data_IF_188380650146
#
_entry.id   IF_188380650146
#
_cell.length_a   1.000
_cell.length_b   1.000
_cell.length_c   1.000
_cell.angle_alpha   90.00
_cell.angle_beta   90.00
_cell.angle_gamma   90.00
#
_symmetry.space_group_name_H-M   'P 1'
#
loop_
_entity.id
_entity.type
_entity.pdbx_description
1 polymer ?
#
# COMPACT_ATOMS: atom_id res chain seq x y z
N UNK A 1 -34.26 -10.74 3.49
CA UNK A 1 -33.82 -10.07 4.17
C UNK A 1 -32.25 -9.46 4.01
N UNK A 2 -32.22 -8.21 4.49
CA UNK A 2 -30.40 -8.06 4.08
C UNK A 2 -29.91 -8.71 5.04
N UNK A 3 -28.73 -8.88 4.92
CA UNK A 3 -27.40 -9.75 5.75
C UNK A 3 -26.81 -8.28 6.71
N UNK A 4 -26.84 -8.18 7.80
CA UNK A 4 -25.69 -7.50 8.55
C UNK A 4 -24.43 -7.14 7.73
N UNK A 5 -23.89 -7.95 7.43
CA UNK A 5 -22.57 -7.62 6.29
C UNK A 5 -22.78 -6.83 4.91
N UNK A 6 -23.60 -7.24 4.56
CA UNK A 6 -24.52 -6.11 3.68
C UNK A 6 -24.38 -4.49 3.77
N UNK A 7 -25.06 -4.42 5.66
CA UNK A 7 -25.33 -3.18 5.81
C UNK A 7 -23.57 -2.40 6.81
N UNK A 8 -23.02 -3.31 6.72
CA UNK A 8 -21.59 -3.29 6.89
C UNK A 8 -20.93 -2.52 5.78
N UNK A 9 -20.87 -2.97 4.90
CA UNK A 9 -20.67 -2.68 3.59
C UNK A 9 -21.70 -1.06 2.44
N UNK A 10 -22.30 -0.75 3.33
CA UNK A 10 -22.83 0.50 3.32
C UNK A 10 -23.12 1.34 4.12
N UNK A 11 -22.07 1.50 5.29
CA UNK A 11 -21.82 2.02 6.14
C UNK A 11 -20.32 2.98 6.20
N UNK A 12 -19.43 2.59 4.80
CA UNK A 12 -18.44 2.64 4.23
C UNK A 12 -19.17 3.95 3.48
N UNK A 13 -20.30 4.97 3.18
CA UNK A 13 -20.16 6.25 3.22
C UNK A 13 -20.09 6.93 3.95
N UNK A 14 -18.59 6.77 4.89
CA UNK A 14 -17.83 7.76 5.25
C UNK A 14 -17.03 8.39 3.68
N UNK A 15 -17.46 9.27 3.38
CA UNK A 15 -16.54 10.65 2.59
C UNK A 15 -15.17 10.23 3.42
N UNK A 16 -14.67 9.14 3.03
CA UNK A 16 -13.19 9.71 3.19
C UNK A 16 -12.41 10.91 1.84
N UNK A 17 -12.04 11.78 2.43
CA UNK A 17 -11.28 12.78 1.97
C UNK A 17 -10.89 12.29 0.41
N UNK A 18 -11.14 12.64 -0.77
CA UNK A 18 -10.03 12.24 -1.62
C UNK A 18 -9.23 12.80 -2.02
N UNK A 19 -8.91 13.79 -1.74
CA UNK A 19 -7.57 14.58 -1.21
C UNK A 19 -6.49 13.82 -0.10
N UNK A 20 -6.81 13.32 0.95
CA UNK A 20 -6.28 12.07 1.63
C UNK A 20 -6.17 10.87 1.15
N UNK A 21 -7.28 10.33 0.41
CA UNK A 21 -6.56 9.20 0.29
C UNK A 21 -5.76 9.04 -1.35
N UNK A 22 -5.27 10.09 -2.06
CA UNK A 22 -4.27 10.41 -2.96
C UNK A 22 -3.38 11.09 -2.25
N UNK A 23 -2.93 11.55 -1.46
CA UNK A 23 -1.64 11.53 -0.68
C UNK A 23 -1.21 10.51 0.23
N UNK A 24 -1.78 9.73 0.85
CA UNK A 24 -1.62 8.30 1.00
C UNK A 24 -0.92 7.60 0.19
N UNK A 25 -1.87 7.21 -0.86
CA UNK A 25 -1.47 6.72 -2.23
C UNK A 25 -0.39 6.97 -2.79
N UNK A 26 -0.08 8.00 -2.82
CA UNK A 26 1.06 8.61 -3.48
C UNK A 26 2.61 8.16 -2.20
N UNK A 27 2.08 8.93 -1.26
CA UNK A 27 3.20 8.49 -0.02
C UNK A 27 3.82 7.40 -0.45
N UNK A 28 3.08 6.06 -0.07
CA UNK A 28 2.54 4.36 -0.68
C UNK A 28 3.70 4.54 -1.74
N UNK A 29 3.25 4.76 -2.50
CA UNK A 29 3.73 4.51 -3.71
C UNK A 29 5.34 5.10 -4.20
N UNK A 30 5.61 6.33 -3.35
CA UNK A 30 6.58 6.53 -3.39
C UNK A 30 7.81 5.86 -2.75
N UNK A 31 7.88 5.49 -1.49
CA UNK A 31 8.16 4.17 -0.19
C UNK A 31 8.33 2.85 -1.20
N UNK A 32 7.54 2.35 -2.00
CA UNK A 32 7.52 1.04 -2.69
C UNK A 32 8.29 1.60 -3.29
N UNK A 33 8.46 2.07 -4.72
CA UNK A 33 9.51 2.19 -5.38
C UNK A 33 10.86 2.34 -5.14
N UNK A 34 11.11 3.74 -3.92
CA UNK A 34 12.32 3.90 -3.32
C UNK A 34 12.76 2.50 -2.67
N UNK A 35 11.83 1.55 -1.96
CA UNK A 35 12.58 0.78 -1.35
C UNK A 35 12.83 -0.85 -2.38
N UNK A 36 11.73 -0.88 -3.64
CA UNK A 36 12.39 -1.84 -4.58
C UNK A 36 13.44 -1.76 -5.35
N UNK A 37 14.14 -0.26 -5.45
CA UNK A 37 15.05 0.38 -6.05
C UNK A 37 16.17 -0.22 -4.81
N UNK A 38 16.14 0.25 -3.94
CA UNK A 38 17.60 0.01 -2.98
C UNK A 38 17.58 -1.44 -2.63
N UNK A 39 16.23 -2.09 -2.26
CA UNK A 39 16.68 -3.52 -2.45
C UNK A 39 17.27 -3.94 -3.77
N UNK A 40 17.14 -3.49 -5.25
CA UNK A 40 17.53 -3.91 -6.09
C UNK A 40 19.47 -3.69 -6.01
N UNK A 41 19.44 -2.52 -5.63
CA UNK A 41 20.88 -2.19 -6.01
C UNK A 41 21.72 -2.90 -4.28
N UNK A 42 20.84 -3.11 -3.35
CA UNK A 42 21.62 -4.27 -2.23
C UNK A 42 21.79 -5.71 -3.11
N UNK A 43 20.52 -5.89 -3.91
CA UNK A 43 21.16 -7.82 -4.31
C UNK A 43 21.70 -7.41 -5.07
N UNK A 44 22.41 -6.62 -5.73
CA UNK A 44 23.48 -6.49 -6.95
C UNK A 44 24.74 -6.45 -6.55
N UNK A 45 24.80 -5.59 -5.08
CA UNK A 45 25.93 -6.20 -4.33
C UNK A 45 26.11 -7.04 -3.42
N UNK A 46 25.25 -7.99 -2.69
CA UNK A 46 25.43 -9.06 -1.96
C UNK A 46 24.95 -8.87 -0.56
N UNK A 47 24.02 -7.70 -0.33
CA UNK A 47 23.94 -7.16 0.54
C UNK A 47 22.87 -7.88 0.95
N UNK A 48 22.50 -8.92 1.52
CA UNK A 48 21.12 -9.76 1.58
C UNK A 48 20.25 -9.59 2.32
N UNK A 49 20.82 -8.87 3.44
CA UNK A 49 19.73 -8.41 4.53
C UNK A 49 19.69 -7.49 4.55
N UNK A 50 20.01 -6.17 4.08
CA UNK A 50 20.19 -5.00 3.72
C UNK A 50 18.80 -4.96 2.63
N UNK A 51 19.02 -6.00 2.05
CA UNK A 51 18.18 -6.18 0.62
C UNK A 51 16.62 -6.51 1.48
N UNK A 52 16.39 -7.56 2.44
CA UNK A 52 15.71 -8.06 3.62
C UNK A 52 14.90 -6.85 3.80
N UNK A 53 15.80 -5.34 4.47
CA UNK A 53 15.07 -4.81 5.53
C UNK A 53 14.28 -3.62 4.61
N UNK A 54 14.88 -3.60 3.18
CA UNK A 54 14.13 -2.96 2.18
C UNK A 54 12.99 -3.53 1.42
N UNK A 55 12.99 -4.83 1.32
CA UNK A 55 11.65 -5.72 1.28
C UNK A 55 10.56 -5.76 2.72
N UNK A 56 11.36 -5.75 3.53
CA UNK A 56 10.26 -5.59 4.54
C UNK A 56 9.53 -4.31 4.71
N UNK A 57 10.18 -2.87 4.20
CA UNK A 57 8.98 -1.59 4.41
C UNK A 57 8.55 -1.68 3.48
N UNK A 58 8.78 -2.25 1.92
CA UNK A 58 8.14 -2.16 0.94
C UNK A 58 6.96 -2.85 0.92
N UNK A 59 6.84 -4.40 1.78
CA UNK A 59 5.17 -5.23 2.02
C UNK A 59 4.84 -3.97 3.13
N UNK A 60 5.33 -3.19 4.57
CA UNK A 60 4.51 -3.02 4.83
C UNK A 60 3.80 -2.01 4.49
N UNK A 61 4.26 -1.14 3.63
CA UNK A 61 2.72 -0.49 2.63
C UNK A 61 1.85 -0.57 2.06
N UNK A 62 2.12 -2.02 1.40
CA UNK A 62 1.23 -2.62 0.63
C UNK A 62 0.51 -3.40 1.81
N UNK A 63 0.56 -3.39 3.41
CA UNK A 63 -0.55 -3.95 4.31
C UNK A 63 -1.10 -3.01 4.91
N UNK A 64 -1.02 -1.45 4.37
CA UNK A 64 -1.79 -0.51 4.95
C UNK A 64 -3.04 -0.36 4.65
N UNK A 65 -3.86 0.05 6.09
CA UNK A 65 -4.94 -0.32 6.04
C UNK A 65 -5.86 0.98 5.77
N UNK A 66 -5.00 1.81 5.79
CA UNK A 66 -5.37 3.64 5.91
C UNK A 66 -6.00 3.76 4.51
N UNK A 67 -5.64 3.12 3.51
CA UNK A 67 -6.56 3.06 1.80
C UNK A 67 -7.65 2.30 2.20
N UNK A 68 -8.63 2.85 1.74
CA UNK A 68 -10.04 2.62 1.29
C UNK A 68 -9.89 1.71 0.07
N UNK A 69 -10.50 0.88 0.12
CA UNK A 69 -10.86 -0.23 -0.91
C UNK A 69 -10.65 -0.18 -2.65
N UNK A 70 -10.86 1.05 -2.80
CA UNK A 70 -10.45 1.75 -4.31
C UNK A 70 -8.90 1.84 -4.57
N UNK A 71 -8.49 2.46 -3.71
CA UNK A 71 -7.26 3.15 -3.58
C UNK A 71 -6.42 2.23 -3.16
N UNK A 72 -6.46 1.07 -2.64
CA UNK A 72 -5.70 0.04 -1.93
C UNK A 72 -5.37 -0.85 -3.32
N UNK A 73 -6.74 -1.15 -4.07
CA UNK A 73 -6.72 -1.74 -5.21
C UNK A 73 -5.74 -1.17 -6.01
N UNK A 74 -5.89 0.20 -6.95
CA UNK A 74 -4.39 1.29 -7.33
C UNK A 74 -3.12 0.88 -6.56
N UNK A 75 -3.42 1.20 -5.40
CA UNK A 75 -1.80 0.62 -5.21
C UNK A 75 -0.95 -0.70 -5.38
N UNK A 76 -1.66 -1.57 -5.60
CA UNK A 76 -1.13 -3.04 -5.51
C UNK A 76 -1.27 -2.83 -6.89
N UNK A 77 -1.76 -2.34 -7.94
CA UNK A 77 -1.81 -2.61 -9.03
C UNK A 77 -0.35 -1.63 -9.71
N UNK A 78 -0.78 -0.53 -9.09
CA UNK A 78 0.61 -0.03 -9.60
C UNK A 78 2.31 -0.45 -8.77
N UNK A 79 2.08 -1.01 -8.31
CA UNK A 79 3.63 -1.89 -7.23
C UNK A 79 3.93 -3.46 -8.38
N UNK A 80 2.77 -4.09 -8.97
CA UNK A 80 3.69 -5.13 -9.45
C UNK A 80 3.46 -5.13 -11.27
#
# INVERSE_FOLDING_TARGET
MRTPAHEMFNNEKRSCNESEQEKLLENATRVIRTESLEMKRCLDKGETMDALKHASQFLNELRTSELSPKYYYRLYMDAV
#
